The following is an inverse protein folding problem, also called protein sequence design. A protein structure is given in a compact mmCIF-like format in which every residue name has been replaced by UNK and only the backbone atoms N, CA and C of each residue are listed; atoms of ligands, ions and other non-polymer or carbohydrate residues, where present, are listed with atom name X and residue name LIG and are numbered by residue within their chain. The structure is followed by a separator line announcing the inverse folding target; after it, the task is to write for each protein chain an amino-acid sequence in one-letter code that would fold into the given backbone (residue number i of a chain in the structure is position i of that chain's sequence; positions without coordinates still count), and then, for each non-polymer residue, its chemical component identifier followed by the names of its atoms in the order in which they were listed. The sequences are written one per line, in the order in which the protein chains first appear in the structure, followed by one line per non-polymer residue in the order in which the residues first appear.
data_IF_413564863217
#
_entry.id   IF_413564863217
#
_cell.length_a   1.000
_cell.length_b   1.000
_cell.length_c   1.000
_cell.angle_alpha   90.00
_cell.angle_beta   90.00
_cell.angle_gamma   90.00
#
_symmetry.space_group_name_H-M   'P 1'
#
loop_
_entity.id
_entity.type
_entity.pdbx_description
1 polymer ?
#
# COMPACT_ATOMS: atom_id res chain seq x y z
N UNK A 1 -4.15 20.19 15.07
CA UNK A 1 -2.70 20.30 15.33
C UNK A 1 -2.28 19.20 14.65
N UNK A 2 -3.01 17.85 15.70
CA UNK A 2 -2.31 16.66 15.73
C UNK A 2 -2.52 16.12 14.18
N UNK A 3 -3.34 16.07 13.07
CA UNK A 3 -3.37 15.31 12.05
C UNK A 3 -2.20 16.02 10.91
N UNK A 4 -2.17 17.30 11.02
CA UNK A 4 -0.56 18.04 10.37
C UNK A 4 0.49 17.24 11.15
N UNK A 5 0.90 17.31 12.01
CA UNK A 5 1.77 16.81 12.94
C UNK A 5 1.87 15.53 11.93
N UNK A 6 1.25 14.13 12.65
CA UNK A 6 1.37 13.30 11.99
C UNK A 6 1.55 13.13 10.30
N UNK A 7 0.58 13.87 9.71
CA UNK A 7 1.01 14.08 8.16
C UNK A 7 2.49 14.70 8.16
N UNK A 8 3.10 15.41 8.99
CA UNK A 8 4.21 15.81 8.52
C UNK A 8 5.85 14.44 8.83
N UNK A 9 5.27 13.73 10.34
CA UNK A 9 5.89 12.69 10.69
C UNK A 9 5.46 11.60 9.15
N UNK A 10 4.11 11.09 9.04
CA UNK A 10 4.29 10.22 7.72
C UNK A 10 5.27 10.78 6.41
N UNK A 11 4.98 12.05 6.23
CA UNK A 11 5.56 12.46 4.68
C UNK A 11 7.40 12.51 4.85
N UNK A 12 7.81 13.02 5.82
CA UNK A 12 8.94 13.07 6.50
C UNK A 12 10.20 11.57 6.61
N UNK A 13 8.87 10.42 7.23
CA UNK A 13 9.15 9.18 6.84
C UNK A 13 9.68 8.92 5.76
N UNK A 14 8.94 8.90 4.54
CA UNK A 14 8.74 7.91 3.65
C UNK A 14 9.31 9.13 2.37
N UNK A 15 9.79 10.44 2.41
CA UNK A 15 10.39 10.69 1.76
C UNK A 15 11.86 11.32 1.95
N UNK A 16 12.11 11.30 3.31
CA UNK A 16 13.24 11.54 3.86
C UNK A 16 14.12 10.66 4.48
N UNK A 17 13.81 10.26 5.92
CA UNK A 17 14.24 9.47 6.77
C UNK A 17 14.55 8.10 6.22
N UNK A 18 13.16 7.14 5.89
CA UNK A 18 13.91 5.91 5.40
C UNK A 18 14.60 5.84 4.21
N UNK A 19 14.47 6.99 2.62
CA UNK A 19 15.36 6.91 1.86
C UNK A 19 16.84 7.02 1.79
N UNK A 20 17.04 7.66 3.22
CA UNK A 20 18.53 7.96 3.38
C UNK A 20 19.08 7.10 4.27
N UNK A 21 18.66 6.40 5.16
CA UNK A 21 18.65 5.24 5.65
C UNK A 21 19.72 4.26 5.02
N UNK A 22 19.56 4.24 3.37
CA UNK A 22 20.02 3.40 2.49
C UNK A 22 19.93 2.05 2.41
N UNK A 23 18.86 1.48 3.39
CA UNK A 23 18.98 0.10 3.80
C UNK A 23 18.71 -1.24 2.82
N UNK A 24 19.37 -2.04 3.01
CA UNK A 24 18.69 -3.16 2.04
C UNK A 24 17.80 -3.53 2.26
N UNK A 25 17.05 -4.08 1.13
CA UNK A 25 15.67 -4.67 0.60
C UNK A 25 14.99 -5.21 2.49
N UNK A 26 15.80 -6.07 2.55
CA UNK A 26 15.09 -6.76 3.78
C UNK A 26 14.54 -6.04 5.18
N UNK A 27 15.80 -4.93 5.28
CA UNK A 27 15.83 -4.11 6.45
C UNK A 27 14.92 -3.30 6.64
N UNK A 28 14.57 -2.52 5.43
CA UNK A 28 13.72 -1.51 4.37
C UNK A 28 12.81 -2.55 5.07
N UNK A 29 12.08 -3.66 4.39
CA UNK A 29 10.61 -3.75 5.58
C UNK A 29 10.93 -4.18 6.75
N UNK A 30 11.62 -4.47 7.46
CA UNK A 30 11.50 -4.27 8.32
C UNK A 30 11.70 -2.81 9.38
N UNK A 31 12.11 -1.66 8.99
CA UNK A 31 11.93 -0.57 8.94
C UNK A 31 10.18 -0.01 8.89
N UNK A 32 10.07 -0.03 7.79
CA UNK A 32 8.41 0.34 7.56
C UNK A 32 7.57 -0.40 8.49
N UNK A 33 7.51 -1.68 8.54
CA UNK A 33 6.75 -2.72 9.60
C UNK A 33 6.96 -1.89 10.86
N UNK A 34 8.41 -1.66 11.65
CA UNK A 34 8.35 -1.33 12.82
C UNK A 34 8.19 0.24 12.87
N UNK A 35 7.90 1.28 11.87
CA UNK A 35 7.43 2.71 11.83
C UNK A 35 5.96 2.35 12.28
N UNK A 36 4.99 1.56 10.47
CA UNK A 36 3.54 1.86 11.28
C UNK A 36 3.17 0.85 13.02
N UNK A 37 3.84 0.05 13.25
CA UNK A 37 3.86 -0.50 14.46
C UNK A 37 3.97 0.41 15.69
N UNK A 38 5.31 1.14 15.68
CA UNK A 38 5.67 2.39 16.32
C UNK A 38 4.53 3.45 16.66
N UNK A 39 3.84 4.03 15.09
CA UNK A 39 3.09 5.14 15.32
C UNK A 39 1.69 4.34 15.79
N UNK A 40 1.46 3.46 15.70
CA UNK A 40 0.09 2.37 16.48
C UNK A 40 0.36 2.58 17.95
N UNK A 41 1.32 2.26 18.69
CA UNK A 41 1.82 2.33 20.04
C UNK A 41 1.84 3.60 20.49
N UNK A 42 2.51 4.41 19.77
CA UNK A 42 2.80 5.78 19.90
C UNK A 42 0.98 6.16 20.67
N UNK A 43 0.17 6.62 19.25
CA UNK A 43 -1.02 7.12 19.26
C UNK A 43 -1.88 6.68 20.41
N UNK A 44 -1.99 5.19 20.79
CA UNK A 44 -2.63 4.83 21.92
C UNK A 44 -1.96 4.88 23.04
N UNK A 45 -0.97 5.50 23.29
CA UNK A 45 -0.57 5.82 24.53
C UNK A 45 -0.53 7.58 24.84
N UNK A 46 -0.69 8.06 24.21
CA UNK A 46 -1.54 9.63 23.60
C UNK A 46 -2.83 9.54 23.71
N UNK A 47 -3.48 8.24 23.90
CA UNK A 47 -5.31 8.58 23.89
C UNK A 47 -5.50 8.52 22.88
N UNK A 48 -5.34 8.05 21.42
CA UNK A 48 -5.78 7.47 20.66
C UNK A 48 -6.39 6.56 20.58
N UNK A 49 -7.49 5.89 20.04
CA UNK A 49 -8.47 4.49 19.47
C UNK A 49 -7.57 4.02 17.96
N UNK A 50 -6.71 3.72 17.80
CA UNK A 50 -7.01 3.51 16.25
C UNK A 50 -8.03 2.56 15.68
N UNK A 51 -8.30 2.79 14.50
CA UNK A 51 -9.33 2.36 14.32
C UNK A 51 -9.60 0.83 13.41
N UNK A 52 -10.01 0.26 13.40
CA UNK A 52 -10.56 -1.37 12.45
C UNK A 52 -9.95 -2.34 12.80
N UNK A 53 -9.30 -2.25 13.80
CA UNK A 53 -8.31 -3.29 14.53
C UNK A 53 -8.87 -4.20 15.72
N UNK A 54 -10.30 -4.00 15.41
CA UNK A 54 -11.22 -4.83 16.41
C UNK A 54 -11.70 -6.47 16.26
N UNK A 55 -10.93 -7.74 16.86
CA UNK A 55 -11.27 -8.72 16.30
C UNK A 55 -12.70 -9.10 15.87
N UNK A 56 -14.05 -8.32 16.53
CA UNK A 56 -15.10 -8.79 16.42
C UNK A 56 -15.47 -8.27 14.96
N UNK A 57 -14.58 -7.15 13.80
CA UNK A 57 -15.15 -6.74 12.60
C UNK A 57 -13.93 -7.77 11.97
N UNK A 58 -13.27 -8.87 12.16
CA UNK A 58 -12.72 -9.41 10.97
C UNK A 58 -13.39 -10.65 10.46
N UNK A 59 -14.55 -10.71 10.54
CA UNK A 59 -15.33 -11.69 9.12
C UNK A 59 -15.44 -10.57 8.26
N UNK A 60 -16.46 -9.40 8.22
CA UNK A 60 -16.75 -8.16 8.02
C UNK A 60 -15.49 -7.91 6.83
N UNK A 61 -14.14 -7.64 7.49
CA UNK A 61 -13.06 -7.53 7.10
C UNK A 61 -12.82 -8.08 5.91
N UNK A 62 -12.88 -9.22 6.55
CA UNK A 62 -12.51 -10.33 5.03
C UNK A 62 -13.64 -10.53 4.07
N UNK A 63 -14.46 -10.73 4.42
CA UNK A 63 -15.34 -10.58 3.60
C UNK A 63 -15.50 -9.19 2.24
N UNK A 64 -15.58 -8.26 2.87
CA UNK A 64 -15.44 -6.93 2.06
C UNK A 64 -14.15 -6.69 1.48
N UNK A 65 -12.96 -7.28 1.72
CA UNK A 65 -11.85 -7.18 1.29
C UNK A 65 -11.69 -7.96 0.11
N UNK A 66 -12.59 -9.30 0.63
CA UNK A 66 -12.33 -10.40 -0.66
C UNK A 66 -12.77 -10.41 -1.86
N UNK A 67 -14.22 -9.38 -1.82
CA UNK A 67 -15.09 -8.98 -2.68
C UNK A 67 -14.43 -7.65 -3.40
N UNK A 68 -13.62 -6.67 -2.34
CA UNK A 68 -13.15 -5.60 -3.08
C UNK A 68 -11.74 -6.09 -3.90
N UNK A 69 -11.21 -6.62 -3.57
CA UNK A 69 -9.70 -7.72 -4.02
C UNK A 69 -10.26 -8.62 -5.24
N UNK A 70 -11.37 -9.05 -5.46
CA UNK A 70 -11.66 -9.69 -6.53
C UNK A 70 -11.11 -8.73 -7.60
N UNK A 71 -11.77 -7.51 -7.75
CA UNK A 71 -11.61 -6.27 -8.46
C UNK A 71 -9.98 -6.57 -9.66
N UNK A 72 -8.80 -6.14 -8.36
CA UNK A 72 -7.42 -5.79 -9.43
C UNK A 72 -6.96 -7.09 -9.46
N UNK A 73 -7.59 -8.10 -9.22
CA UNK A 73 -7.30 -9.41 -9.69
C UNK A 73 -7.90 -10.05 -11.13
N UNK A 74 -9.39 -9.62 -11.11
CA UNK A 74 -9.54 -9.66 -12.68
C UNK A 74 -9.24 -9.06 -13.66
N UNK A 75 -8.93 -7.49 -12.92
CA UNK A 75 -8.36 -6.29 -13.69
C UNK A 75 -6.84 -6.85 -14.44
N UNK A 76 -5.99 -8.03 -13.43
CA UNK A 76 -4.99 -7.88 -13.99
C UNK A 76 -4.86 -9.33 -14.92
N UNK A 77 -5.72 -10.50 -14.77
CA UNK A 77 -6.16 -11.34 -15.76
C UNK A 77 -6.77 -10.65 -17.23
N UNK A 78 -7.73 -10.03 -16.78
CA UNK A 78 -7.98 -9.46 -18.40
C UNK A 78 -6.51 -8.48 -19.09
N UNK A 79 -5.55 -7.47 -18.52
CA UNK A 79 -4.14 -7.33 -19.01
C UNK A 79 -3.69 -8.32 -19.27
N UNK A 80 -3.42 -9.57 -18.66
CA UNK A 80 -2.49 -10.73 -19.34
C UNK A 80 -2.95 -11.25 -20.18
N UNK A 81 -4.26 -11.17 -20.48
CA UNK A 81 -4.62 -12.11 -21.55
C UNK A 81 -4.74 -11.41 -22.99
N UNK A 82 -4.72 -9.62 -23.22
CA UNK A 82 -4.57 -8.96 -23.98
C UNK A 82 -2.90 -8.04 -24.46
N UNK A 83 -2.11 -8.99 -25.36
CA UNK A 83 -1.17 -8.64 -25.50
C UNK A 83 -0.34 -7.05 -25.52
N UNK A 84 -1.31 -6.27 -26.19
CA UNK A 84 -0.49 -4.90 -26.37
C UNK A 84 -1.09 -4.21 -25.22
N UNK A 85 -2.18 -5.26 -24.02
CA UNK A 85 -2.34 -4.05 -22.77
C UNK A 85 -0.69 -4.88 -22.15
N UNK A 86 -0.55 -5.94 -21.94
CA UNK A 86 0.21 -6.21 -20.82
C UNK A 86 1.84 -6.13 -21.64
N UNK A 87 2.15 -5.24 -22.94
CA UNK A 87 3.41 -4.82 -23.17
C UNK A 87 3.36 -3.47 -22.39
N UNK A 88 2.77 -3.08 -22.32
CA UNK A 88 3.09 -1.45 -21.82
C UNK A 88 3.24 -1.46 -19.75
N UNK A 89 2.82 -2.78 -19.59
CA UNK A 89 3.60 -2.92 -17.78
C UNK A 89 4.99 -3.38 -17.93
N UNK A 90 5.77 -2.51 -17.25
CA UNK A 90 7.26 -2.18 -16.80
C UNK A 90 7.01 -3.46 -16.27
N UNK A 91 8.56 -4.51 -17.29
CA UNK A 91 8.70 -5.81 -16.73
C UNK A 91 9.44 -5.42 -15.31
N UNK A 92 9.63 -6.54 -14.11
CA UNK A 92 10.54 -6.28 -13.00
C UNK A 92 11.62 -7.85 -12.75
N UNK A 93 12.72 -7.77 -13.09
CA UNK A 93 13.58 -8.68 -12.57
C UNK A 93 13.92 -8.91 -10.96
N UNK A 94 12.55 -8.30 -10.25
CA UNK A 94 12.92 -8.96 -8.78
C UNK A 94 12.32 -9.89 -8.76
N UNK A 95 13.26 -11.13 -7.10
CA UNK A 95 12.64 -11.85 -7.03
C UNK A 95 10.88 -11.97 -6.55
N UNK A 96 10.13 -12.61 -7.40
CA UNK A 96 8.47 -12.41 -7.01
C UNK A 96 8.05 -13.08 -6.12
N UNK A 97 8.91 -14.28 -5.38
CA UNK A 97 8.46 -14.89 -4.08
C UNK A 97 8.60 -14.28 -3.30
N UNK A 98 9.57 -13.08 -3.04
CA UNK A 98 10.26 -12.41 -2.20
C UNK A 98 9.10 -11.43 -1.86
N UNK A 99 8.93 -10.69 -3.27
CA UNK A 99 8.22 -10.00 -3.03
C UNK A 99 7.11 -10.15 -2.94
N UNK A 100 6.15 -10.89 -3.38
CA UNK A 100 4.83 -11.06 -3.19
C UNK A 100 4.15 -11.70 -1.41
N UNK A 101 5.32 -12.68 -1.07
CA UNK A 101 5.16 -13.16 0.14
C UNK A 101 5.55 -12.09 1.41
N UNK A 102 6.61 -11.20 1.13
CA UNK A 102 7.35 -10.57 2.54
C UNK A 102 7.16 -8.89 2.36
N UNK A 103 7.57 -8.89 1.06
CA UNK A 103 8.00 -7.26 0.94
C UNK A 103 6.66 -6.62 0.77
N UNK A 104 5.77 -6.72 -0.30
CA UNK A 104 4.29 -6.21 -0.05
C UNK A 104 3.72 -6.35 0.80
N UNK A 105 3.41 -7.39 1.78
CA UNK A 105 2.48 -8.09 3.18
C UNK A 105 3.12 -7.09 4.17
N UNK A 106 4.15 -6.78 4.31
CA UNK A 106 4.64 -6.35 5.50
C UNK A 106 5.36 -4.81 5.23
N UNK A 107 6.37 -4.30 4.51
CA UNK A 107 6.67 -3.39 4.07
C UNK A 107 6.07 -2.35 3.82
N UNK A 108 4.81 -2.86 2.63
CA UNK A 108 3.84 -2.02 2.42
C UNK A 108 2.83 -2.10 3.23
N UNK A 109 2.36 -2.84 2.80
CA UNK A 109 0.34 -3.24 3.23
C UNK A 109 0.46 -3.45 4.48
N UNK A 110 1.20 -3.86 5.54
CA UNK A 110 0.83 -3.68 7.05
C UNK A 110 1.47 -2.27 7.49
N UNK A 111 2.69 -1.65 7.28
CA UNK A 111 2.80 -0.65 7.51
C UNK A 111 1.72 0.78 7.14
N UNK A 112 1.23 0.74 6.01
CA UNK A 112 0.36 1.40 5.38
C UNK A 112 -1.21 1.98 6.04
N UNK A 113 -1.44 0.31 6.22
CA UNK A 113 -2.85 0.43 6.86
C UNK A 113 -2.67 0.44 7.82
N UNK A 114 -1.70 0.29 9.04
CA UNK A 114 -1.44 0.89 9.86
C UNK A 114 -1.39 2.22 10.34
N UNK A 115 -0.77 3.00 9.60
CA UNK A 115 -0.62 4.27 9.32
C UNK A 115 -1.94 5.10 9.32
N UNK A 116 -2.27 4.65 8.04
CA UNK A 116 -3.35 5.88 7.81
C UNK A 116 -4.50 5.37 7.78
N UNK A 117 -5.11 4.16 7.95
CA UNK A 117 -6.64 3.22 7.86
C UNK A 117 -6.88 3.29 9.26
N UNK A 118 -5.72 2.67 9.97
CA UNK A 118 -6.04 2.20 11.78
C UNK A 118 -5.38 4.09 12.60
N UNK A 119 -4.43 4.67 12.43
CA UNK A 119 -4.16 5.65 13.08
C UNK A 119 -4.14 6.57 12.47
N UNK A 120 -4.19 7.64 10.93
CA UNK A 120 -3.98 8.84 10.59
C UNK A 120 -5.53 8.62 10.51
N UNK A 121 -6.63 7.99 10.14
CA UNK A 121 -8.09 7.76 9.48
C UNK A 121 -8.79 8.22 11.01
N UNK A 122 -8.54 7.77 11.75
CA UNK A 122 -9.12 8.03 13.40
C UNK A 122 -8.74 9.50 14.12
N UNK A 123 -7.42 9.85 13.66
CA UNK A 123 -7.28 11.71 14.15
C UNK A 123 -7.64 12.31 13.01
N UNK A 124 -7.64 12.38 11.95
CA UNK A 124 -7.77 13.27 10.74
C UNK A 124 -8.89 12.56 9.55
N UNK A 125 -9.47 12.14 9.47
CA UNK A 125 -10.41 11.41 8.21
C UNK A 125 -9.88 11.67 6.99
N UNK A 126 -10.26 13.50 6.72
CA UNK A 126 -10.07 13.99 5.73
C UNK A 126 -8.52 14.09 4.73
N UNK A 127 -7.83 14.34 6.24
CA UNK A 127 -6.33 14.33 5.85
C UNK A 127 -5.64 13.08 5.54
N UNK A 128 -5.78 11.98 5.89
CA UNK A 128 -5.58 10.66 6.25
C UNK A 128 -5.05 10.38 4.14
N UNK A 129 -6.26 10.64 3.48
CA UNK A 129 -5.77 10.45 1.84
C UNK A 129 -5.29 11.24 1.22
N UNK A 130 -4.94 12.37 1.57
CA UNK A 130 -4.00 13.73 1.38
C UNK A 130 -2.92 12.78 1.54
N UNK A 131 -2.47 12.90 2.98
CA UNK A 131 -1.10 12.54 3.17
C UNK A 131 -0.70 11.29 2.89
N UNK A 132 -1.60 10.20 2.45
CA UNK A 132 -1.58 8.22 1.99
C UNK A 132 -0.65 9.23 0.58
N UNK A 133 -1.54 10.17 -0.28
CA UNK A 133 -1.17 10.80 -1.40
C UNK A 133 0.23 11.30 -1.75
N UNK A 134 0.60 11.63 -0.30
CA UNK A 134 2.16 12.52 -0.12
C UNK A 134 3.37 11.32 0.18
N UNK A 135 2.80 10.47 0.75
CA UNK A 135 3.39 9.47 1.26
C UNK A 135 4.39 8.70 -0.16
N UNK A 136 3.87 8.63 -1.17
CA UNK A 136 4.01 8.10 -2.87
C UNK A 136 5.07 9.04 -3.23
N UNK A 137 5.39 10.14 -2.74
CA UNK A 137 6.39 11.48 -3.92
C UNK A 137 7.60 10.50 -3.77
N UNK A 138 8.52 9.65 -2.76
CA UNK A 138 9.37 9.16 -3.25
C UNK A 138 9.61 8.17 -4.60
N UNK A 139 8.52 7.15 -4.15
CA UNK A 139 8.32 5.76 -4.56
C UNK A 139 8.20 6.89 -6.27
N UNK A 140 7.48 7.47 -6.68
CA UNK A 140 6.90 7.79 -8.07
C UNK A 140 8.14 8.41 -8.06
N UNK A 141 9.47 8.65 -8.05
CA UNK A 141 10.61 9.77 -8.03
C UNK A 141 11.43 8.58 -8.38
N UNK A 142 11.63 7.25 -7.72
CA UNK A 142 12.47 6.20 -8.07
C UNK A 142 11.72 5.10 -8.95
N UNK A 143 10.17 5.38 -9.49
CA UNK A 143 10.08 4.70 -10.23
C UNK A 143 10.19 5.04 -12.11
N UNK A 144 10.72 6.82 -12.06
CA UNK A 144 10.35 8.00 -12.72
C UNK A 144 8.70 8.10 -13.50
N UNK A 145 7.65 7.92 -12.66
CA UNK A 145 6.48 8.11 -12.79
C UNK A 145 6.24 9.43 -12.35
N UNK A 146 5.00 10.24 -13.08
CA UNK A 146 4.31 11.64 -12.55
C UNK A 146 4.30 11.74 -11.25
N UNK A 147 4.85 11.71 -10.83
CA UNK A 147 4.63 12.57 -9.71
C UNK A 147 2.91 13.47 -9.18
N UNK A 148 3.22 14.38 -9.84
CA UNK A 148 1.49 14.37 -9.71
C UNK A 148 0.16 13.66 -9.56
N UNK A 149 0.65 13.10 -10.66
CA UNK A 149 -0.40 11.98 -11.24
C UNK A 149 -0.72 10.77 -9.81
N UNK A 150 0.75 10.46 -9.29
CA UNK A 150 0.61 9.25 -8.52
C UNK A 150 0.16 9.73 -7.01
N UNK A 151 0.06 11.08 -6.77
CA UNK A 151 -0.41 11.60 -5.81
C UNK A 151 -1.62 11.86 -5.67
N UNK A 152 -2.29 12.05 -7.31
CA UNK A 152 -3.55 12.48 -7.13
C UNK A 152 -4.26 11.17 -6.83
N UNK A 153 -3.73 10.06 -7.55
CA UNK A 153 -4.68 8.58 -7.72
C UNK A 153 -4.36 7.82 -6.49
N UNK A 154 -3.18 8.13 -5.59
CA UNK A 154 -3.05 7.85 -4.72
C UNK A 154 -3.58 8.23 -3.23
N UNK A 155 -4.40 9.44 -3.33
CA UNK A 155 -5.07 9.63 -2.67
C UNK A 155 -6.76 9.49 -2.84
N UNK A 156 -7.01 9.24 -4.29
CA UNK A 156 -8.22 8.71 -4.49
C UNK A 156 -8.08 7.43 -4.03
N UNK A 157 -7.10 6.89 -4.16
CA UNK A 157 -7.12 5.09 -3.52
C UNK A 157 -7.14 5.08 -2.24
N UNK A 158 -7.00 6.04 -1.09
CA UNK A 158 -6.97 6.22 0.03
C UNK A 158 -8.17 6.86 0.69
N UNK A 159 -8.98 7.60 -0.37
CA UNK A 159 -10.24 7.66 -0.08
C UNK A 159 -11.02 6.25 -0.12
N UNK A 160 -10.52 5.59 -1.51
CA UNK A 160 -11.34 4.63 -1.31
C UNK A 160 -11.02 3.08 -0.29
N UNK A 161 -9.77 3.42 0.08
CA UNK A 161 -9.48 2.51 1.26
C UNK A 161 -9.86 2.68 2.36
N UNK A 162 -10.48 4.06 2.91
CA UNK A 162 -10.82 4.32 3.97
C UNK A 162 -12.27 4.21 3.97
N UNK A 163 -13.09 4.10 3.31
CA UNK A 163 -14.31 4.20 2.94
C UNK A 163 -15.05 2.24 3.33
N UNK A 164 -13.81 1.57 2.80
CA UNK A 164 -14.05 0.37 2.77
C UNK A 164 -13.35 0.02 3.99
N UNK A 165 -12.62 0.75 5.17
CA UNK A 165 -12.13 0.41 6.38
C UNK A 165 -13.74 0.73 7.35
N UNK A 166 -14.56 2.24 6.97
CA UNK A 166 -15.40 2.63 7.40
C UNK A 166 -16.52 1.28 7.30
N UNK A 167 -16.74 0.64 6.18
CA UNK A 167 -17.84 0.32 5.70
C UNK A 167 -18.08 -1.31 6.21
N UNK A 168 -16.96 -2.08 6.38
CA UNK A 168 -16.56 -2.66 7.17
C UNK A 168 -16.33 -2.82 8.49
N UNK A 169 -15.93 -2.02 8.68
CA UNK A 169 -15.93 -1.79 10.13
C UNK A 169 -14.25 -2.03 10.81
N UNK A 170 -12.93 -2.74 9.54
CA UNK A 170 -12.12 -3.27 10.16
C UNK A 170 -11.14 -2.76 8.53
N UNK A 171 -9.45 -2.77 9.22
CA UNK A 171 -8.74 -2.38 8.73
C UNK A 171 -8.18 -3.79 7.58
N UNK A 172 -8.80 -5.13 7.87
CA UNK A 172 -8.51 -6.35 6.96
C UNK A 172 -9.07 -5.53 5.48
N UNK A 173 -10.06 -4.94 5.34
CA UNK A 173 -11.21 -4.90 4.06
C UNK A 173 -9.83 -3.94 3.11
N UNK A 174 -9.66 -3.14 3.49
CA UNK A 174 -8.24 -2.25 2.63
C UNK A 174 -6.99 -2.84 2.72
N UNK A 175 -6.90 -3.29 3.67
CA UNK A 175 -5.37 -4.59 3.47
C UNK A 175 -5.56 -5.40 2.16
N UNK A 176 -6.47 -5.98 2.83
CA UNK A 176 -6.73 -6.97 1.33
C UNK A 176 -6.88 -6.30 0.10
N UNK A 177 -7.85 -5.74 -0.33
CA UNK A 177 -7.74 -4.95 -1.02
C UNK A 177 -6.27 -4.20 -1.62
N UNK A 178 -5.74 -4.20 -1.32
CA UNK A 178 -4.28 -2.94 -1.39
C UNK A 178 -3.23 -4.36 -1.14
N UNK A 179 -3.55 -5.09 -0.90
CA UNK A 179 -2.76 -6.56 -1.12
C UNK A 179 -2.45 -6.90 -2.50
N UNK A 180 -3.89 -7.30 -2.97
CA UNK A 180 -4.37 -7.84 -4.44
C UNK A 180 -3.88 -6.61 -5.73
N UNK A 181 -4.43 -5.60 -5.27
CA UNK A 181 -3.70 -4.42 -6.02
C UNK A 181 -2.16 -4.70 -6.15
N UNK A 182 -1.37 -4.93 -5.12
CA UNK A 182 0.32 -4.51 -5.38
C UNK A 182 0.46 -5.98 -5.69
N UNK A 183 -0.23 -7.24 -5.20
CA UNK A 183 0.27 -8.65 -6.11
C UNK A 183 0.15 -8.77 -7.14
N UNK A 184 -1.18 -8.08 -7.88
CA UNK A 184 -1.37 -8.37 -9.32
C UNK A 184 -0.60 -7.20 -9.98
N UNK A 185 -0.12 -6.52 -9.75
CA UNK A 185 0.69 -5.49 -10.37
C UNK A 185 2.02 -6.47 -10.10
N UNK A 186 2.86 -7.11 -9.00
CA UNK A 186 3.84 -7.67 -9.59
C UNK A 186 3.77 -8.64 -10.28
N UNK A 187 3.09 -9.90 -10.31
CA UNK A 187 2.86 -10.85 -11.10
C UNK A 187 2.57 -10.22 -12.78
N UNK A 188 1.94 -8.84 -13.08
CA UNK A 188 1.67 -8.96 -14.57
C UNK A 188 3.52 -8.28 -15.04
N UNK A 189 4.08 -7.56 -13.62
CA UNK A 189 5.49 -7.73 -14.17
C UNK A 189 6.43 -8.80 -14.46
N UNK A 190 5.93 -9.83 -13.73
CA UNK A 190 7.11 -11.13 -13.91
C UNK A 190 6.68 -11.49 -15.31
N UNK A 191 5.20 -11.62 -15.27
CA UNK A 191 4.58 -12.19 -16.53
C UNK A 191 4.93 -11.38 -17.59
N UNK A 192 5.58 -10.51 -17.65
CA UNK A 192 5.86 -9.69 -19.02
C UNK A 192 7.45 -9.82 -19.46
N UNK A 193 7.72 -10.31 -18.10
CA UNK A 193 9.41 -10.12 -18.33
C UNK A 193 9.69 -11.77 -18.97
N UNK A 194 8.55 -12.92 -18.43
CA UNK A 194 8.91 -13.96 -18.35
C UNK A 194 8.90 -14.17 -19.94
N UNK A 195 7.58 -13.31 -21.08
CA UNK A 195 7.14 -13.41 -22.32
C UNK A 195 8.44 -12.95 -23.11
N UNK A 196 8.84 -11.39 -22.68
CA UNK A 196 9.48 -11.08 -23.48
C UNK A 196 11.27 -12.17 -23.71
N UNK A 197 11.75 -12.77 -22.24
CA UNK A 197 12.94 -13.65 -22.07
C UNK A 197 12.30 -14.84 -23.59
N UNK A 198 11.24 -15.36 -23.29
CA UNK A 198 10.97 -16.36 -24.54
C UNK A 198 11.12 -16.11 -26.09
N UNK A 199 10.78 -14.79 -25.87
CA UNK A 199 10.44 -14.06 -27.40
C UNK A 199 11.92 -13.69 -27.91
N UNK A 200 13.21 -14.04 -26.79
CA UNK A 200 14.46 -13.53 -27.36
C UNK A 200 15.78 -14.31 -27.12
N UNK A 201 14.80 -15.76 -26.38
CA UNK A 201 15.59 -17.05 -26.69
C UNK A 201 15.81 -17.85 -27.95
#
# INVERSE_FOLDING_TARGET
MRGIALGAVTTGWSTSVLPRLALPDRRNVVANLAFGIGVTVLARMFGIRPAGLRRSSWRSGLAWGAAAGAVPVVGAVVIAAQPSWLERVRPSDSDLAEWILFRIPFGTVACEELVFRSVFDAVSPALSPMFFGLWHIHPARTAGDSVVGTVIFTAAAGVMFSWLRRRSGSVLAPALMHLSVNVSGAVLAGTRLRRWRRANS
#
